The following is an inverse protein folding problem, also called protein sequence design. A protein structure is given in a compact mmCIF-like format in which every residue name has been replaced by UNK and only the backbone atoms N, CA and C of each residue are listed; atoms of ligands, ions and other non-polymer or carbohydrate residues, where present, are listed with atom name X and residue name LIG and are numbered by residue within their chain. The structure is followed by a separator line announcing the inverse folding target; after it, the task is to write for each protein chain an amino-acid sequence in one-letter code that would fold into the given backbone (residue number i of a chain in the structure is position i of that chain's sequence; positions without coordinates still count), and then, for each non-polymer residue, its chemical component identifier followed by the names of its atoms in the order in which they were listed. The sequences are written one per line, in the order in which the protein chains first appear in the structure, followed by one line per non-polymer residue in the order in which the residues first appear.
data_IF_609223231533
#
_entry.id   IF_609223231533
#
_cell.length_a   1.000
_cell.length_b   1.000
_cell.length_c   1.000
_cell.angle_alpha   90.00
_cell.angle_beta   90.00
_cell.angle_gamma   90.00
#
_symmetry.space_group_name_H-M   'P 1'
#
loop_
_entity.id
_entity.type
_entity.pdbx_description
1 polymer ?
#
# COMPACT_ATOMS: atom_id res chain seq x y z
N UNK A 1 2.66 -7.54 -13.20
CA UNK A 1 3.75 -7.25 -12.37
C UNK A 1 5.03 -8.57 -13.00
N UNK A 2 4.16 -10.03 -12.20
CA UNK A 2 5.12 -10.91 -12.68
C UNK A 2 4.77 -12.35 -13.24
N UNK A 3 4.27 -11.65 -14.45
CA UNK A 3 3.81 -12.43 -15.47
C UNK A 3 4.97 -12.74 -16.46
N UNK A 4 5.21 -14.20 -16.83
CA UNK A 4 6.55 -14.48 -17.59
C UNK A 4 6.31 -13.79 -18.46
N UNK A 5 7.66 -13.35 -19.34
CA UNK A 5 7.81 -12.36 -20.22
C UNK A 5 8.30 -11.14 -20.14
N UNK A 6 7.98 -10.04 -18.88
CA UNK A 6 8.60 -9.09 -18.60
C UNK A 6 10.35 -9.06 -17.95
N UNK A 7 10.82 -7.79 -17.85
CA UNK A 7 12.50 -8.19 -17.48
C UNK A 7 12.34 -8.55 -16.38
N UNK A 8 11.37 -7.47 -15.30
CA UNK A 8 11.30 -8.27 -13.58
C UNK A 8 11.03 -9.53 -13.21
N UNK A 9 10.45 -10.17 -14.32
CA UNK A 9 10.18 -11.64 -14.24
C UNK A 9 11.30 -12.33 -14.20
N UNK A 10 12.04 -12.03 -15.09
CA UNK A 10 13.79 -12.65 -15.19
C UNK A 10 14.70 -12.17 -14.26
N UNK A 11 14.98 -11.29 -13.74
CA UNK A 11 15.68 -10.43 -12.72
C UNK A 11 15.08 -10.45 -11.40
N UNK A 12 14.20 -11.24 -10.85
CA UNK A 12 13.18 -11.44 -9.90
C UNK A 12 13.66 -9.93 -8.34
N UNK A 13 13.46 -8.53 -9.39
CA UNK A 13 13.63 -7.28 -9.02
C UNK A 13 12.55 -6.44 -9.67
N UNK A 14 12.06 -5.61 -9.09
CA UNK A 14 11.21 -5.03 -9.27
C UNK A 14 12.01 -3.80 -8.56
N UNK A 15 11.61 -1.99 -9.54
CA UNK A 15 12.14 -1.18 -8.95
C UNK A 15 10.95 -0.24 -9.12
N UNK A 16 10.60 0.08 -7.51
CA UNK A 16 9.59 1.41 -7.41
C UNK A 16 10.42 2.66 -7.08
N UNK A 17 10.00 3.50 -8.08
CA UNK A 17 10.65 4.93 -8.05
C UNK A 17 9.36 6.14 -7.08
N UNK A 18 8.35 5.51 -7.43
CA UNK A 18 7.21 6.75 -7.10
C UNK A 18 6.90 6.75 -5.64
N UNK A 19 7.07 5.73 -4.86
CA UNK A 19 7.11 5.93 -3.30
C UNK A 19 8.25 5.92 -2.51
N UNK A 20 7.83 6.62 -1.58
CA UNK A 20 9.04 6.25 -0.71
C UNK A 20 9.20 4.73 -0.21
N UNK A 21 10.63 4.28 0.56
CA UNK A 21 10.40 3.04 1.22
C UNK A 21 9.94 2.79 2.02
N UNK A 22 9.52 3.65 3.23
CA UNK A 22 8.49 3.60 4.12
C UNK A 22 6.98 3.29 3.62
N UNK A 23 6.52 3.62 2.54
CA UNK A 23 5.35 3.08 1.89
C UNK A 23 5.32 1.88 1.38
N UNK A 24 6.42 1.56 0.89
CA UNK A 24 6.55 0.18 0.58
C UNK A 24 6.90 -0.85 1.61
N UNK A 25 7.16 -0.34 2.28
CA UNK A 25 7.67 -1.39 3.64
C UNK A 25 6.13 -2.02 4.20
N UNK A 26 5.47 -0.75 4.48
CA UNK A 26 4.19 -0.97 5.07
C UNK A 26 3.20 -1.61 4.27
N UNK A 27 3.10 -1.21 2.74
CA UNK A 27 2.34 -2.11 2.03
C UNK A 27 2.68 -3.59 2.18
N UNK A 28 3.90 -4.17 1.69
CA UNK A 28 4.81 -5.11 1.94
C UNK A 28 3.97 -5.91 3.51
N UNK A 29 4.54 -5.06 4.45
CA UNK A 29 3.74 -5.95 5.76
C UNK A 29 2.71 -6.34 5.83
N UNK A 30 1.79 -5.22 5.13
CA UNK A 30 -0.20 -5.42 4.87
C UNK A 30 -0.19 -6.75 4.33
N UNK A 31 0.65 -6.91 3.21
CA UNK A 31 0.16 -8.00 2.20
C UNK A 31 0.64 -9.34 2.80
N UNK A 32 1.49 -9.31 3.78
CA UNK A 32 2.18 -10.36 4.69
C UNK A 32 1.40 -10.77 6.25
N UNK A 33 0.46 -10.02 6.18
CA UNK A 33 -0.71 -10.11 7.35
C UNK A 33 0.14 -9.47 8.61
N UNK A 34 1.17 -8.70 8.59
CA UNK A 34 1.78 -7.69 9.32
C UNK A 34 0.80 -6.77 10.01
N UNK A 35 -0.10 -6.72 11.45
CA UNK A 35 -0.72 -5.66 12.35
C UNK A 35 0.39 -4.41 12.88
N UNK A 36 0.68 -3.76 12.32
CA UNK A 36 1.39 -2.46 12.87
C UNK A 36 0.44 -1.62 13.91
N UNK A 37 0.27 -1.33 14.67
CA UNK A 37 -0.65 -0.06 14.91
C UNK A 37 -0.32 1.42 14.57
N UNK A 38 1.07 1.70 14.05
CA UNK A 38 1.76 2.57 13.13
C UNK A 38 2.11 2.97 11.97
N UNK A 39 1.23 1.74 11.84
CA UNK A 39 0.83 1.86 9.98
C UNK A 39 0.05 2.46 9.44
N UNK A 40 -0.84 3.31 10.83
CA UNK A 40 -2.29 3.38 10.37
C UNK A 40 -1.99 5.21 10.62
N UNK A 41 -1.58 5.94 10.20
CA UNK A 41 -2.34 7.14 9.97
C UNK A 41 -2.83 7.98 8.81
N UNK A 42 -3.58 9.34 9.47
CA UNK A 42 -3.93 9.24 7.76
C UNK A 42 -3.25 10.17 7.07
N UNK A 43 -2.26 10.62 7.08
CA UNK A 43 -0.54 10.50 6.01
C UNK A 43 -0.89 9.24 5.68
N UNK A 44 -0.28 7.95 6.23
CA UNK A 44 -0.21 7.17 5.59
C UNK A 44 -1.34 6.17 4.38
N UNK A 45 -2.31 6.43 5.44
CA UNK A 45 -3.43 6.30 4.66
C UNK A 45 -3.85 6.34 3.24
N UNK A 46 -3.56 7.62 2.91
CA UNK A 46 -3.40 8.52 1.50
C UNK A 46 -2.25 7.82 0.57
N UNK A 47 -0.79 7.60 1.07
CA UNK A 47 -0.28 7.35 0.49
C UNK A 47 -0.33 5.89 0.17
N UNK A 48 -0.63 4.83 0.91
CA UNK A 48 -1.47 3.56 0.78
C UNK A 48 -2.32 3.36 -0.04
N UNK A 49 -3.34 4.19 -0.01
CA UNK A 49 -4.11 3.73 -0.73
C UNK A 49 -3.80 4.34 -2.23
N UNK A 50 -2.90 5.60 -2.27
CA UNK A 50 -2.38 5.63 -3.90
C UNK A 50 -1.43 4.41 -4.43
N UNK A 51 -0.84 3.87 -3.55
CA UNK A 51 -0.27 2.39 -3.45
C UNK A 51 -1.22 1.59 -4.10
N UNK A 52 -2.07 1.29 -3.51
CA UNK A 52 -2.77 0.06 -3.60
C UNK A 52 -3.48 0.06 -4.92
N UNK A 53 -3.74 1.96 -5.45
CA UNK A 53 -4.77 1.60 -6.75
C UNK A 53 -3.68 1.30 -7.75
N UNK A 54 -2.50 2.15 -7.68
CA UNK A 54 -1.55 1.63 -8.49
C UNK A 54 -1.26 0.52 -9.05
N UNK A 55 -0.91 -0.23 -7.76
CA UNK A 55 -0.27 -1.92 -7.37
C UNK A 55 -1.74 -2.43 -7.91
N UNK A 56 -2.95 -2.03 -7.94
CA UNK A 56 -3.99 -3.23 -7.71
C UNK A 56 -4.39 -4.31 -6.40
N UNK A 57 -3.80 -3.60 -5.45
CA UNK A 57 -3.84 -4.51 -4.38
C UNK A 57 -5.30 -3.77 -3.68
N UNK A 58 -6.31 -4.69 -3.92
CA UNK A 58 -7.61 -4.88 -3.66
C UNK A 58 -8.11 -4.32 -1.88
N UNK A 59 -7.00 -5.47 -1.36
CA UNK A 59 -7.49 -5.91 0.17
C UNK A 59 -7.28 -4.06 0.87
N UNK A 60 -5.71 -3.73 0.27
CA UNK A 60 -5.14 -2.97 0.92
C UNK A 60 -6.12 -1.30 0.87
N UNK A 61 -6.63 -1.02 -0.57
CA UNK A 61 -7.08 -0.19 -0.71
C UNK A 61 -8.51 -0.18 -0.23
N UNK A 62 -9.39 -1.40 -0.13
CA UNK A 62 -10.68 -0.91 0.44
C UNK A 62 -10.54 -0.73 2.27
N UNK A 63 -9.67 -1.23 2.57
CA UNK A 63 -8.66 -1.13 4.27
C UNK A 63 -8.75 0.55 3.77
N UNK A 64 -7.89 1.08 3.43
CA UNK A 64 -7.19 2.39 3.15
C UNK A 64 -8.09 3.49 3.09
N UNK A 65 -9.28 2.74 2.40
CA UNK A 65 -10.60 3.74 2.15
C UNK A 65 -11.74 3.63 3.74
N UNK A 66 -11.87 2.37 4.25
CA UNK A 66 -12.52 2.56 5.50
C UNK A 66 -11.70 3.27 6.39
N UNK A 67 -10.57 3.39 6.37
CA UNK A 67 -9.65 4.09 7.62
C UNK A 67 -9.99 5.93 7.42
N UNK A 68 -9.85 5.90 6.26
CA UNK A 68 -10.18 7.37 5.54
C UNK A 68 -11.29 7.92 5.97
N UNK A 69 -12.85 7.22 6.11
CA UNK A 69 -14.03 7.60 6.19
C UNK A 69 -14.00 7.63 7.51
N UNK A 70 -13.51 6.75 8.63
CA UNK A 70 -13.59 6.70 10.07
C UNK A 70 -13.03 7.97 10.81
N UNK A 71 -11.76 7.93 9.64
CA UNK A 71 -11.18 9.47 10.68
C UNK A 71 -11.93 10.62 10.51
N UNK A 72 -12.84 11.14 9.64
CA UNK A 72 -13.12 12.27 8.95
C UNK A 72 -14.57 12.27 10.36
N UNK A 73 -15.04 11.27 11.08
CA UNK A 73 -15.96 11.56 11.92
C UNK A 73 -15.83 12.12 13.09
N UNK A 74 -13.82 12.20 13.45
CA UNK A 74 -13.84 13.18 14.49
C UNK A 74 -13.55 14.84 14.10
N UNK A 75 -13.65 15.28 13.16
CA UNK A 75 -13.75 16.49 12.99
C UNK A 75 -15.20 17.38 12.60
N UNK A 76 -16.16 17.05 13.51
CA UNK A 76 -17.26 17.83 13.33
C UNK A 76 -17.64 18.30 14.78
#
# INVERSE_FOLDING_TARGET
MIESGMQESKESKVTIIDFNFETVEKAVKFCYGFEDPNLWSIDNAVNLLQFADKYDIKDLKSFSETFNFHGNFFIL
#
